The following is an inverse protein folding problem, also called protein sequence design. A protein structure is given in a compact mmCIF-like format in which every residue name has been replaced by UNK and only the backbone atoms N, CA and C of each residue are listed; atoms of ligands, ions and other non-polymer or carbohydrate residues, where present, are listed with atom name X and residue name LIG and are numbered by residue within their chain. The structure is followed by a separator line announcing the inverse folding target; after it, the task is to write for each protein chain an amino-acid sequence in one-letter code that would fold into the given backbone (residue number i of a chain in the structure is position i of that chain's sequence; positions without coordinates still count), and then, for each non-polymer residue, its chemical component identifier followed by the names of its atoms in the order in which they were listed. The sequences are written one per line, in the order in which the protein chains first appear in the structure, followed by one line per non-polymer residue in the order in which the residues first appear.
data_IF_942564019651
#
_entry.id   IF_942564019651
#
_cell.length_a   1.000
_cell.length_b   1.000
_cell.length_c   1.000
_cell.angle_alpha   90.00
_cell.angle_beta   90.00
_cell.angle_gamma   90.00
#
_symmetry.space_group_name_H-M   'P 1'
#
loop_
_entity.id
_entity.type
_entity.pdbx_description
1 polymer ?
#
# COMPACT_ATOMS: atom_id res chain seq x y z
N UNK A 1 -13.26 -18.02 9.83
CA UNK A 1 -12.37 -16.94 9.96
C UNK A 1 -13.32 -15.94 8.61
N UNK A 2 -13.32 -14.70 9.11
CA UNK A 2 -14.55 -13.41 8.09
C UNK A 2 -14.17 -13.07 6.78
N UNK A 3 -12.57 -13.49 5.99
CA UNK A 3 -12.10 -12.47 5.64
C UNK A 3 -10.98 -14.04 4.89
N UNK A 4 -11.19 -13.96 3.16
CA UNK A 4 -9.48 -14.76 2.85
C UNK A 4 -8.69 -13.73 2.68
N UNK A 5 -7.89 -14.11 3.47
CA UNK A 5 -6.49 -13.39 3.20
C UNK A 5 -5.49 -13.87 2.52
N UNK A 6 -5.71 -15.34 2.51
CA UNK A 6 -4.26 -16.07 1.34
C UNK A 6 -3.51 -15.35 0.01
N UNK A 7 -4.20 -15.11 -0.90
CA UNK A 7 -3.54 -14.62 -1.62
C UNK A 7 -2.56 -13.15 -1.69
N UNK A 8 -2.80 -12.53 -0.45
CA UNK A 8 -2.06 -11.67 -0.26
C UNK A 8 -0.80 -11.61 1.12
N UNK A 9 -0.58 -12.52 1.52
CA UNK A 9 0.44 -13.16 2.74
C UNK A 9 1.56 -13.78 1.81
N UNK A 10 2.26 -12.74 2.00
CA UNK A 10 3.82 -12.67 0.85
C UNK A 10 4.98 -13.06 2.40
N UNK A 11 4.74 -13.12 3.37
CA UNK A 11 5.28 -12.79 4.77
C UNK A 11 4.28 -13.78 5.68
N UNK A 12 4.82 -15.50 6.63
CA UNK A 12 3.95 -15.71 7.54
C UNK A 12 4.71 -15.55 9.00
N UNK A 13 5.99 -14.60 8.81
CA UNK A 13 6.11 -14.64 10.03
C UNK A 13 5.95 -13.19 10.56
N UNK A 14 4.59 -12.79 11.78
CA UNK A 14 4.11 -11.55 12.14
C UNK A 14 4.96 -11.66 13.47
N UNK A 15 4.75 -10.46 13.84
CA UNK A 15 5.25 -9.76 15.22
C UNK A 15 3.89 -8.94 15.51
N UNK A 16 3.72 -8.97 16.58
CA UNK A 16 2.90 -7.99 17.12
C UNK A 16 3.57 -7.14 18.45
N UNK A 17 3.57 -5.86 18.43
CA UNK A 17 4.74 -5.23 18.74
C UNK A 17 3.67 -3.71 19.85
N UNK A 18 3.36 -3.93 20.38
CA UNK A 18 2.74 -2.49 21.16
C UNK A 18 3.49 -0.94 21.50
N UNK A 19 3.34 -0.03 20.92
CA UNK A 19 3.68 1.52 20.68
C UNK A 19 5.00 1.35 19.33
N UNK A 20 5.26 0.48 18.70
CA UNK A 20 5.79 0.30 17.73
C UNK A 20 5.24 1.20 16.05
N UNK A 21 6.01 1.74 15.40
CA UNK A 21 5.69 1.99 14.04
C UNK A 21 5.35 0.41 13.08
N UNK A 22 3.97 0.33 12.47
CA UNK A 22 4.48 -0.60 11.63
C UNK A 22 5.23 -0.70 10.30
N UNK A 23 6.16 -1.80 10.41
CA UNK A 23 6.78 -1.96 8.92
C UNK A 23 6.90 -3.36 8.97
N UNK A 24 7.24 -3.67 7.61
CA UNK A 24 7.55 -5.22 6.85
C UNK A 24 9.10 -6.08 7.07
N UNK A 25 9.87 -4.94 7.31
CA UNK A 25 11.49 -5.78 7.33
C UNK A 25 12.26 -5.25 8.55
N UNK A 26 13.12 -5.83 9.20
CA UNK A 26 12.99 -7.35 8.42
C UNK A 26 12.12 -8.43 9.00
N UNK A 27 11.05 -8.53 9.90
CA UNK A 27 10.04 -8.91 10.35
C UNK A 27 8.50 -8.42 10.45
N UNK A 28 7.81 -8.42 9.86
CA UNK A 28 6.45 -7.82 9.60
C UNK A 28 5.78 -7.49 11.25
N UNK A 29 5.63 -6.48 11.46
CA UNK A 29 5.61 -5.46 12.61
C UNK A 29 4.34 -4.87 12.83
N UNK A 30 3.42 -5.65 13.67
CA UNK A 30 2.38 -4.84 13.73
C UNK A 30 2.24 -4.12 15.35
N UNK A 31 1.26 -3.06 15.46
CA UNK A 31 1.02 -2.87 16.50
C UNK A 31 -0.80 -2.74 16.74
N UNK A 32 -0.87 -2.31 18.01
CA UNK A 32 -1.98 -2.82 18.92
C UNK A 32 -2.78 -0.88 19.34
N UNK A 33 -2.55 -0.28 18.46
CA UNK A 33 -2.65 1.10 18.82
C UNK A 33 -4.12 1.58 17.72
N UNK A 34 -4.58 0.73 16.34
CA UNK A 34 -5.19 0.59 15.45
C UNK A 34 -6.69 0.43 16.56
N UNK A 35 -7.69 1.61 16.04
CA UNK A 35 -8.93 1.24 16.62
C UNK A 35 -10.17 0.54 15.97
N UNK A 36 -10.02 -0.02 15.08
CA UNK A 36 -11.18 -0.14 14.00
C UNK A 36 -10.05 -1.88 13.09
N UNK A 37 -11.00 -2.81 13.20
CA UNK A 37 -10.72 -4.40 12.60
C UNK A 37 -10.70 -3.86 10.72
N UNK A 38 -11.13 -2.89 10.01
CA UNK A 38 -10.85 -2.05 8.87
C UNK A 38 -9.05 -1.67 8.65
N UNK A 39 -8.84 -0.88 9.82
CA UNK A 39 -7.70 -0.30 9.98
C UNK A 39 -6.22 -0.90 10.43
N UNK A 40 -6.73 -2.31 10.87
CA UNK A 40 -5.89 -3.40 11.87
C UNK A 40 -5.26 -4.29 10.62
N UNK A 41 -6.75 -4.69 9.52
CA UNK A 41 -6.76 -5.08 8.50
C UNK A 41 -6.02 -4.76 7.11
N UNK A 42 -6.03 -2.78 6.70
CA UNK A 42 -5.52 -2.37 6.17
C UNK A 42 -4.00 -2.33 6.61
N UNK A 43 -3.52 -1.73 7.58
CA UNK A 43 -2.34 -1.73 8.16
C UNK A 43 -1.64 -3.81 7.75
N UNK A 44 -2.19 -4.47 7.80
CA UNK A 44 -1.36 -5.70 7.96
C UNK A 44 -1.50 -5.30 6.32
N UNK A 45 -2.44 -5.24 5.23
CA UNK A 45 -1.99 -5.47 4.02
C UNK A 45 -1.28 -4.52 3.32
N UNK A 46 -1.08 -3.31 4.15
CA UNK A 46 0.45 -2.37 3.64
C UNK A 46 1.39 -3.01 3.99
N UNK A 47 1.92 -3.41 4.97
CA UNK A 47 2.84 -4.28 4.93
C UNK A 47 3.20 -5.19 3.88
N UNK A 48 2.02 -6.22 3.92
CA UNK A 48 2.43 -6.80 2.99
C UNK A 48 2.57 -6.23 1.52
N UNK A 49 2.22 -5.18 1.55
CA UNK A 49 2.66 -4.84 0.44
C UNK A 49 3.96 -4.54 0.00
N UNK A 50 4.41 -4.02 0.64
CA UNK A 50 5.90 -3.92 1.00
C UNK A 50 6.40 -5.12 -0.06
N UNK A 51 6.18 -6.22 0.71
CA UNK A 51 6.72 -7.77 0.87
C UNK A 51 6.17 -7.92 -0.96
N UNK A 52 5.65 -7.46 -1.25
CA UNK A 52 4.66 -7.69 -2.40
C UNK A 52 5.44 -7.07 -3.72
N UNK A 53 5.92 -5.71 -3.43
CA UNK A 53 6.79 -5.15 -3.94
C UNK A 53 7.83 -5.33 -4.78
N UNK A 54 8.77 -6.71 -3.66
CA UNK A 54 10.10 -7.01 -3.96
C UNK A 54 9.58 -8.08 -5.32
N UNK A 55 8.59 -8.81 -4.95
CA UNK A 55 8.16 -9.74 -6.40
C UNK A 55 7.90 -9.47 -7.69
N UNK A 56 7.95 -7.84 -7.55
CA UNK A 56 7.83 -6.98 -8.60
C UNK A 56 8.78 -6.50 -9.46
N UNK A 57 9.96 -6.91 -9.13
CA UNK A 57 11.28 -6.86 -9.25
C UNK A 57 11.21 -6.13 -11.05
N UNK A 58 11.83 -5.20 -11.09
CA UNK A 58 12.19 -4.94 -12.78
C UNK A 58 10.46 -4.20 -13.50
N UNK A 59 9.51 -5.14 -12.80
CA UNK A 59 8.52 -4.67 -13.39
C UNK A 59 7.10 -4.05 -13.20
N UNK A 60 7.91 -2.88 -11.59
CA UNK A 60 7.22 -1.38 -11.41
C UNK A 60 7.81 -0.40 -12.36
N UNK A 61 9.39 -0.94 -12.99
CA UNK A 61 9.87 0.32 -13.69
C UNK A 61 8.97 1.22 -14.57
N UNK A 62 8.23 0.75 -15.55
CA UNK A 62 7.38 1.30 -16.58
C UNK A 62 6.48 2.45 -15.66
N UNK A 63 5.60 1.84 -14.42
CA UNK A 63 5.12 2.39 -13.69
C UNK A 63 5.69 3.78 -12.59
N UNK A 64 7.05 3.45 -12.23
CA UNK A 64 7.81 4.23 -11.73
C UNK A 64 8.66 5.76 -12.88
N UNK A 65 8.79 5.36 -14.03
CA UNK A 65 9.04 6.50 -15.24
C UNK A 65 7.42 7.27 -15.10
N UNK A 66 6.82 6.67 -15.37
CA UNK A 66 5.40 7.57 -15.53
C UNK A 66 5.02 8.77 -14.60
N UNK A 67 4.93 8.00 -13.11
CA UNK A 67 4.67 8.53 -12.12
C UNK A 67 5.99 9.78 -11.71
N UNK A 68 7.18 9.33 -12.20
CA UNK A 68 8.47 10.65 -11.73
C UNK A 68 7.84 12.08 -12.86
N UNK A 69 7.35 11.37 -13.81
CA UNK A 69 7.27 12.15 -15.24
C UNK A 69 5.90 12.96 -14.59
N UNK A 70 4.66 12.52 -14.22
CA UNK A 70 3.76 13.09 -13.16
C UNK A 70 3.76 13.86 -12.29
N UNK A 71 4.55 13.36 -11.24
CA UNK A 71 4.78 14.33 -10.01
C UNK A 71 6.54 14.44 -9.49
N UNK A 72 6.88 15.30 -10.42
CA UNK A 72 8.28 15.62 -10.69
C UNK A 72 9.01 16.03 -9.32
N UNK A 73 7.65 16.63 -8.18
CA UNK A 73 7.98 17.03 -6.83
C UNK A 73 7.25 16.61 -6.35
N UNK A 74 7.68 15.48 -4.94
CA UNK A 74 6.86 15.07 -4.18
C UNK A 74 7.54 15.18 -2.50
N UNK A 75 6.52 15.35 -1.56
CA UNK A 75 6.76 15.66 -0.27
C UNK A 75 7.96 14.68 0.32
N UNK A 76 9.09 14.94 1.01
CA UNK A 76 9.23 14.15 1.58
C UNK A 76 8.95 13.60 3.23
N UNK A 77 8.91 14.93 3.81
CA UNK A 77 8.50 14.92 5.27
C UNK A 77 6.94 14.53 6.03
N UNK A 78 6.94 13.41 6.83
CA UNK A 78 5.66 13.34 7.44
C UNK A 78 5.12 14.57 7.61
N UNK A 79 3.82 14.14 7.73
CA UNK A 79 2.51 13.38 7.47
C UNK A 79 2.81 13.43 5.81
N UNK A 80 3.33 14.06 5.10
CA UNK A 80 2.90 14.46 3.86
C UNK A 80 3.17 13.57 2.82
N UNK A 81 4.92 12.77 3.04
CA UNK A 81 5.71 11.97 2.19
C UNK A 81 6.10 10.87 3.58
N UNK A 82 7.28 10.65 3.25
CA UNK A 82 7.43 8.97 4.08
C UNK A 82 8.98 9.02 4.22
N UNK A 83 9.64 10.19 4.77
CA UNK A 83 11.22 10.59 5.29
C UNK A 83 11.68 10.89 4.72
N UNK A 84 11.82 10.74 2.59
CA UNK A 84 12.46 11.21 1.67
C UNK A 84 11.36 11.21 0.20
N UNK A 85 12.07 11.68 -0.55
CA UNK A 85 11.27 11.58 -2.30
C UNK A 85 11.37 10.51 -2.30
N UNK A 86 12.56 9.61 -2.63
CA UNK A 86 12.40 8.10 -2.57
C UNK A 86 11.72 7.47 -1.61
N UNK A 87 11.50 7.38 -0.57
CA UNK A 87 10.58 6.91 0.24
C UNK A 87 8.89 6.95 -0.22
N UNK A 88 8.50 8.05 -0.30
CA UNK A 88 7.46 9.01 -1.00
C UNK A 88 6.61 8.29 -2.49
N UNK A 89 7.90 8.01 -3.46
CA UNK A 89 7.40 7.50 -4.51
C UNK A 89 7.34 5.93 -4.65
N UNK A 90 8.56 5.27 -3.36
CA UNK A 90 7.78 4.21 -3.52
C UNK A 90 6.15 4.22 -2.55
N UNK A 91 6.06 4.53 -2.07
CA UNK A 91 4.60 4.79 -0.82
C UNK A 91 3.82 5.27 -2.36
N UNK A 92 3.70 5.50 -2.96
CA UNK A 92 2.57 5.56 -4.12
C UNK A 92 2.31 4.32 -4.67
N UNK A 93 3.37 3.28 -5.03
CA UNK A 93 3.01 2.26 -5.63
C UNK A 93 1.98 0.99 -4.37
N UNK A 94 3.33 1.33 -3.14
CA UNK A 94 3.01 0.39 -1.88
C UNK A 94 0.96 0.45 -1.20
N UNK A 95 1.02 2.24 -1.39
CA UNK A 95 -0.30 2.51 -0.90
C UNK A 95 -1.55 2.31 -1.84
N UNK A 96 -1.24 2.34 -3.26
CA UNK A 96 -2.10 2.12 -4.11
C UNK A 96 -2.41 0.18 -4.39
N UNK A 97 -1.55 -0.37 -4.29
CA UNK A 97 -1.58 -1.77 -4.60
C UNK A 97 -2.50 -2.10 -2.67
N UNK A 98 -2.32 -1.21 -1.10
CA UNK A 98 -2.91 -1.61 -0.24
C UNK A 98 -4.17 -1.47 -0.55
N UNK A 99 -4.70 -0.40 -1.02
CA UNK A 99 -5.73 -0.32 -1.82
C UNK A 99 -6.63 -0.69 -2.47
N UNK A 100 -6.07 -1.84 -3.34
CA UNK A 100 -6.34 -2.88 -4.45
C UNK A 100 -6.53 -4.05 -3.64
N UNK A 101 -6.00 -4.13 -2.21
CA UNK A 101 -6.09 -5.51 -1.33
C UNK A 101 -7.23 -5.59 -0.49
N UNK A 102 -7.47 -4.13 0.29
CA UNK A 102 -8.72 -3.76 0.75
C UNK A 102 -9.95 -4.10 0.17
N UNK A 103 -9.68 -3.37 -1.38
CA UNK A 103 -10.82 -3.49 -2.15
C UNK A 103 -11.43 -4.70 -2.43
N UNK A 104 -10.38 -5.92 -2.45
CA UNK A 104 -10.61 -7.33 -3.19
C UNK A 104 -11.25 -7.74 -2.06
N UNK A 105 -11.13 -7.44 -0.19
CA UNK A 105 -11.32 -8.34 0.56
C UNK A 105 -12.60 -7.40 1.17
N UNK A 106 -12.89 -6.24 0.96
CA UNK A 106 -14.17 -5.36 1.66
C UNK A 106 -15.16 -4.72 0.83
N UNK A 107 -14.40 -4.86 -0.76
CA UNK A 107 -15.65 -4.05 -1.78
C UNK A 107 -15.07 -2.82 -2.09
N UNK A 108 -15.12 -2.48 -2.67
CA UNK A 108 -14.27 -0.63 -3.11
C UNK A 108 -15.32 0.71 -2.77
N UNK A 109 -16.41 0.84 -1.98
CA UNK A 109 -16.96 1.00 -1.21
C UNK A 109 -16.34 1.80 0.20
N UNK A 110 -16.11 0.20 0.85
CA UNK A 110 -14.98 0.52 2.24
C UNK A 110 -13.93 0.34 2.11
N UNK A 111 -12.74 0.33 0.41
CA UNK A 111 -11.51 0.39 0.10
C UNK A 111 -11.13 2.05 0.23
N UNK A 112 -12.16 2.78 -0.85
CA UNK A 112 -12.47 4.50 -1.10
C UNK A 112 -12.50 4.85 0.26
N UNK A 113 -13.61 4.49 1.26
CA UNK A 113 -13.69 5.07 2.71
C UNK A 113 -12.48 4.74 3.35
N UNK A 114 -11.86 3.88 3.55
CA UNK A 114 -10.50 3.44 3.95
C UNK A 114 -9.03 4.33 3.14
N UNK A 115 -9.24 4.21 2.51
CA UNK A 115 -8.31 5.33 1.69
C UNK A 115 -8.38 7.03 1.72
N UNK A 116 -9.50 7.41 2.49
CA UNK A 116 -9.84 8.32 2.56
C UNK A 116 -9.48 8.78 3.90
N UNK A 117 -9.93 7.70 4.99
CA UNK A 117 -8.75 7.93 6.37
C UNK A 117 -7.78 7.94 6.25
N UNK A 118 -7.32 7.17 5.42
CA UNK A 118 -5.43 7.23 5.47
C UNK A 118 -5.04 8.88 5.24
N UNK A 119 -5.80 9.21 4.24
CA UNK A 119 -5.27 10.62 3.34
C UNK A 119 -5.20 11.87 5.10
N UNK A 120 -5.71 11.67 5.72
CA UNK A 120 -5.89 12.36 6.82
C UNK A 120 -4.97 12.05 7.74
N UNK A 121 -4.28 10.89 7.94
CA UNK A 121 -3.31 10.42 9.18
C UNK A 121 -2.16 10.63 8.64
N UNK A 122 -1.42 9.59 8.18
CA UNK A 122 -0.33 10.10 7.44
C UNK A 122 -0.12 9.17 5.71
N UNK A 123 1.48 9.48 5.40
CA UNK A 123 1.17 9.52 3.74
C UNK A 123 -0.18 10.59 3.14
N UNK A 124 0.06 11.52 3.56
CA UNK A 124 -1.29 12.29 3.71
C UNK A 124 -1.28 12.64 2.13
N UNK A 125 -0.17 13.24 1.75
CA UNK A 125 -0.29 13.65 0.47
C UNK A 125 -0.55 12.43 -0.86
N UNK A 126 0.18 11.23 -0.50
CA UNK A 126 -0.09 9.73 -0.78
C UNK A 126 -0.94 9.24 -0.95
N UNK A 127 -1.81 9.19 -0.32
CA UNK A 127 -3.20 9.55 -0.18
C UNK A 127 -4.27 9.60 -1.20
N UNK A 128 -3.84 10.94 -0.83
CA UNK A 128 -4.88 12.29 -1.87
C UNK A 128 -4.53 11.73 -3.35
N UNK A 129 -3.00 11.69 -3.60
CA UNK A 129 -2.68 11.64 -5.09
C UNK A 129 -3.61 10.41 -5.60
N UNK A 130 -3.35 9.47 -4.89
CA UNK A 130 -4.05 8.01 -5.50
C UNK A 130 -5.74 8.16 -5.66
N UNK A 131 -6.42 9.04 -4.57
CA UNK A 131 -7.93 9.48 -4.76
C UNK A 131 -8.05 10.22 -5.81
N UNK A 132 -6.97 11.04 -6.31
CA UNK A 132 -7.32 12.28 -7.41
C UNK A 132 -7.49 11.55 -8.67
N UNK A 133 -5.80 10.91 -8.62
CA UNK A 133 -5.46 10.49 -10.12
C UNK A 133 -5.61 8.47 -10.10
N UNK A 134 -6.72 8.50 -9.57
CA UNK A 134 -6.97 6.68 -9.38
C UNK A 134 -7.04 6.37 -10.58
N UNK A 135 -8.18 6.61 -11.67
CA UNK A 135 -8.01 6.35 -13.05
C UNK A 135 -6.29 5.67 -13.82
N UNK A 136 -5.12 6.95 -13.15
CA UNK A 136 -4.49 6.34 -13.81
C UNK A 136 -3.45 5.22 -12.88
N UNK A 137 -3.68 5.11 -12.13
CA UNK A 137 -3.07 3.99 -11.34
C UNK A 137 -3.82 3.19 -11.41
N UNK A 138 -5.45 2.87 -11.56
CA UNK A 138 -6.00 1.80 -12.40
C UNK A 138 -5.47 1.15 -13.52
N UNK A 139 -5.19 2.15 -14.82
CA UNK A 139 -4.83 1.72 -16.02
C UNK A 139 -3.55 1.49 -16.00
N UNK A 140 -2.86 1.80 -15.41
CA UNK A 140 -1.21 1.58 -15.33
C UNK A 140 -0.93 0.58 -14.90
N UNK A 141 -1.79 -0.44 -13.56
CA UNK A 141 -1.32 -1.74 -13.05
C UNK A 141 -2.09 -2.59 -14.02
N UNK A 142 -3.14 -2.33 -14.30
CA UNK A 142 -4.01 -3.17 -15.04
C UNK A 142 -3.14 -3.65 -16.70
N UNK A 143 -2.68 -2.39 -17.02
CA UNK A 143 -1.63 -2.12 -18.68
C UNK A 143 -0.37 -3.46 -18.04
N UNK A 144 0.46 -3.02 -17.21
CA UNK A 144 1.41 -3.91 -16.65
C UNK A 144 1.12 -4.88 -15.64
N UNK A 145 0.19 -5.19 -15.47
CA UNK A 145 -0.43 -7.11 -15.08
C UNK A 145 0.24 -6.93 -13.77
N UNK A 146 0.28 -6.33 -12.99
CA UNK A 146 0.93 -5.74 -11.63
C UNK A 146 -0.35 -5.93 -10.73
N UNK A 147 -1.07 -6.17 -10.82
CA UNK A 147 -2.41 -6.86 -9.70
C UNK A 147 -2.37 -8.56 -9.68
N UNK A 148 -1.36 -9.18 -9.61
CA UNK A 148 -1.41 -10.94 -10.15
C UNK A 148 -1.04 -11.48 -8.66
N UNK A 149 -1.94 -11.38 -8.03
CA UNK A 149 -1.51 -11.43 -6.06
C UNK A 149 -1.02 -12.94 -5.99
N UNK A 150 -2.02 -13.98 -7.22
CA UNK A 150 -1.92 -15.31 -6.73
C UNK A 150 -0.57 -15.72 -7.42
N UNK A 151 -0.33 -15.77 -8.49
CA UNK A 151 0.70 -16.25 -9.49
C UNK A 151 2.09 -15.84 -8.97
N UNK A 152 2.27 -14.24 -8.50
CA UNK A 152 3.57 -13.69 -7.69
C UNK A 152 3.90 -14.30 -6.28
N UNK A 153 2.69 -14.96 -5.64
CA UNK A 153 2.66 -15.42 -4.10
C UNK A 153 3.74 -16.95 -4.32
N UNK A 154 3.79 -17.85 -5.09
CA UNK A 154 4.17 -18.45 -5.04
C UNK A 154 5.89 -19.08 -5.02
#
# INVERSE_FOLDING_TARGET
EQYDLEPYVYTKTVQVHRGAIPHSHPVLTLNTADSTDVMLLGTFLHEQMHWYSLFLDGRLMPVAEIMAVRYPKVPSEFPEGAGSEHSTFLHLSVCFLEFKAVEAVLGREQALAYVQAMSKRYYRWVYRTILEDMDLFEELYATHQLLDWETMAK
#
